data_IF_447699091474
#
_entry.id   IF_447699091474
#
_cell.length_a   1.000
_cell.length_b   1.000
_cell.length_c   1.000
_cell.angle_alpha   90.00
_cell.angle_beta   90.00
_cell.angle_gamma   90.00
#
_symmetry.space_group_name_H-M   'P 1'
#
loop_
_entity.id
_entity.type
_entity.pdbx_description
1 polymer ?
#
# COMPACT_ATOMS: atom_id res chain seq x y z
N UNK A 1 -18.50 9.25 -3.60
CA UNK A 1 -17.38 8.84 -4.06
C UNK A 1 -16.50 7.40 -3.43
N UNK A 2 -16.36 6.62 -4.28
CA UNK A 2 -15.83 5.13 -3.41
C UNK A 2 -14.56 5.89 -2.97
N UNK A 3 -14.02 5.63 -1.12
CA UNK A 3 -12.66 5.18 -0.98
C UNK A 3 -12.11 3.77 -0.99
N UNK A 4 -11.42 3.66 -2.11
CA UNK A 4 -11.24 2.34 -2.12
C UNK A 4 -10.56 1.86 -0.78
N UNK A 5 -11.01 0.62 -0.69
CA UNK A 5 -10.79 0.55 0.77
C UNK A 5 -9.52 -0.17 0.57
N UNK A 6 -8.17 0.17 1.16
CA UNK A 6 -7.17 -1.28 1.12
C UNK A 6 -7.22 -2.20 2.21
N UNK A 7 -6.95 -2.85 1.44
CA UNK A 7 -7.09 -4.37 1.96
C UNK A 7 -5.84 -5.09 2.03
N UNK A 8 -6.09 -6.20 3.11
CA UNK A 8 -4.42 -6.75 3.10
C UNK A 8 -4.86 -8.15 1.89
N UNK A 9 -3.44 -7.87 1.09
CA UNK A 9 -3.43 -8.87 0.03
C UNK A 9 -3.59 -7.91 -1.09
N UNK A 10 -3.62 -6.47 -1.01
CA UNK A 10 -3.94 -5.25 -2.40
C UNK A 10 -2.32 -5.26 -2.67
N UNK A 11 -2.05 -5.29 -4.13
CA UNK A 11 -0.92 -4.88 -4.53
C UNK A 11 -0.42 -3.12 -5.22
N UNK A 12 0.80 -3.13 -4.61
CA UNK A 12 0.86 -1.29 -4.63
C UNK A 12 2.25 -1.76 -5.48
N UNK A 13 2.03 -0.52 -6.57
CA UNK A 13 3.44 -0.18 -7.25
C UNK A 13 3.54 1.23 -7.22
N UNK A 14 4.90 1.45 -7.07
CA UNK A 14 5.69 2.95 -6.98
C UNK A 14 5.80 3.55 -7.73
N UNK A 15 4.85 5.07 -7.96
CA UNK A 15 4.91 5.74 -9.34
C UNK A 15 6.43 6.30 -9.56
N UNK A 16 7.12 5.59 -10.56
CA UNK A 16 8.86 5.81 -10.55
C UNK A 16 9.46 4.60 -10.44
N UNK A 17 8.79 3.51 -10.54
CA UNK A 17 9.36 2.02 -9.61
C UNK A 17 8.36 1.31 -10.11
N UNK A 18 8.02 0.55 -11.32
CA UNK A 18 6.75 -0.07 -11.71
C UNK A 18 7.25 -1.52 -11.04
N UNK A 19 8.96 -2.16 -10.92
CA UNK A 19 8.96 -2.89 -11.03
C UNK A 19 9.31 -3.32 -9.66
N UNK A 20 8.86 -2.54 -8.74
CA UNK A 20 8.57 -2.86 -7.77
C UNK A 20 7.20 -2.87 -6.90
N UNK A 21 6.71 -3.85 -6.88
CA UNK A 21 5.44 -4.39 -6.02
C UNK A 21 5.41 -4.21 -4.61
N UNK A 22 4.79 -3.80 -3.95
CA UNK A 22 3.98 -4.06 -2.63
C UNK A 22 2.83 -4.56 -2.35
N UNK A 23 3.00 -5.58 -1.39
CA UNK A 23 1.67 -6.27 -0.75
C UNK A 23 1.10 -5.92 0.68
N UNK A 24 -0.10 -5.60 1.08
CA UNK A 24 -0.47 -4.88 2.32
C UNK A 24 -1.02 -5.96 2.36
N UNK A 25 0.01 -5.83 3.79
CA UNK A 25 -0.18 -7.01 4.78
C UNK A 25 -1.00 -6.61 6.12
N UNK A 26 -1.00 -5.54 6.23
CA UNK A 26 -1.43 -5.55 7.88
C UNK A 26 -1.73 -3.98 7.60
N UNK A 27 -3.41 -4.03 7.90
CA UNK A 27 -3.75 -2.59 8.81
C UNK A 27 -3.50 -2.05 9.92
N UNK A 28 -2.61 -0.95 10.45
CA UNK A 28 -2.35 -0.11 11.74
C UNK A 28 -3.48 0.73 11.77
N UNK A 29 -4.54 0.41 12.62
CA UNK A 29 -4.91 1.54 13.40
C UNK A 29 -4.60 2.23 14.73
N UNK A 30 -3.92 3.45 14.65
CA UNK A 30 -3.62 3.86 16.29
C UNK A 30 -4.77 4.98 15.98
N UNK A 31 -5.21 5.38 18.11
CA UNK A 31 -5.98 6.18 18.08
C UNK A 31 -5.31 8.06 17.62
N UNK A 32 -5.80 8.73 17.30
CA UNK A 32 -5.95 9.77 16.85
C UNK A 32 -4.96 10.27 15.52
N UNK A 33 -4.16 8.93 15.43
CA UNK A 33 -3.43 8.83 13.80
C UNK A 33 -4.05 8.81 12.35
N UNK A 34 -4.00 8.74 11.30
CA UNK A 34 -4.97 8.06 9.93
C UNK A 34 -4.31 6.99 10.04
N UNK A 35 -4.79 5.81 9.61
CA UNK A 35 -4.95 4.71 9.40
C UNK A 35 -3.59 4.52 8.44
N UNK A 36 -2.29 3.33 9.24
CA UNK A 36 -1.54 3.07 8.33
C UNK A 36 -1.50 1.71 7.85
N UNK A 37 -0.61 1.45 6.75
CA UNK A 37 -0.67 -0.08 6.42
C UNK A 37 0.69 -0.55 5.62
N UNK A 38 0.96 -1.43 6.70
CA UNK A 38 1.81 -2.36 6.40
C UNK A 38 2.20 -2.89 5.11
N UNK A 39 3.77 -2.43 4.36
CA UNK A 39 3.87 -3.35 3.07
C UNK A 39 5.09 -4.17 3.05
N UNK A 40 4.62 -5.28 2.33
CA UNK A 40 5.89 -6.04 2.20
C UNK A 40 6.30 -6.00 0.33
N UNK A 41 7.74 -6.29 0.45
CA UNK A 41 8.08 -6.44 -0.94
C UNK A 41 7.73 -7.52 -1.46
N UNK A 42 7.24 -7.60 -2.61
CA UNK A 42 6.66 -9.03 -3.34
C UNK A 42 7.84 -9.60 -3.63
N UNK A 43 8.97 -9.37 -4.13
CA UNK A 43 10.21 -10.06 -4.44
C UNK A 43 10.86 -10.40 -3.13
N UNK A 44 11.03 -9.76 -1.95
CA UNK A 44 11.62 -9.69 -0.97
C UNK A 44 11.05 -9.57 0.23
N UNK A 45 10.38 -10.47 1.33
CA UNK A 45 9.91 -10.89 2.13
C UNK A 45 10.01 -10.24 3.47
N UNK A 46 11.64 -9.75 3.65
CA UNK A 46 12.77 -9.31 4.02
C UNK A 46 12.46 -7.49 4.17
N UNK A 47 11.99 -7.07 2.80
CA UNK A 47 12.01 -5.45 2.33
C UNK A 47 10.85 -4.95 2.89
N UNK A 48 10.21 -4.58 4.25
CA UNK A 48 8.60 -3.81 4.31
C UNK A 48 8.86 -2.47 4.81
N UNK A 49 7.90 -1.99 4.65
CA UNK A 49 7.59 -0.56 5.03
C UNK A 49 6.66 -0.38 5.49
N UNK A 50 6.11 0.97 6.33
CA UNK A 50 4.55 1.41 6.82
C UNK A 50 4.70 2.30 6.30
N UNK A 51 3.88 2.63 5.64
CA UNK A 51 2.97 3.95 5.28
C UNK A 51 1.69 4.23 5.06
N UNK A 52 1.20 5.81 6.02
CA UNK A 52 0.00 6.34 5.67
C UNK A 52 -0.85 5.47 4.87
N UNK A 53 -2.32 5.14 4.91
CA UNK A 53 -3.24 5.05 4.05
C UNK A 53 -3.35 6.25 3.24
N UNK A 54 -3.47 7.11 3.61
CA UNK A 54 -3.43 8.74 2.39
C UNK A 54 -2.03 8.48 1.35
N UNK A 55 -0.90 7.75 1.83
CA UNK A 55 0.03 7.96 0.84
C UNK A 55 -0.11 6.50 -0.11
N UNK A 56 -1.13 5.90 0.39
CA UNK A 56 -1.27 4.88 -1.16
C UNK A 56 -2.52 4.90 -1.63
N UNK A 57 -3.80 6.03 -1.39
CA UNK A 57 -4.63 6.42 -2.05
C UNK A 57 -4.10 7.76 -2.80
N UNK A 58 -2.90 8.46 -2.61
CA UNK A 58 -2.34 9.14 -3.74
C UNK A 58 -2.08 8.81 -5.15
N UNK A 59 -2.65 8.33 -6.28
CA UNK A 59 -2.29 8.19 -7.63
C UNK A 59 -0.72 8.33 -7.99
N UNK A 60 -0.49 9.41 -7.33
CA UNK A 60 1.10 10.37 -8.19
C UNK A 60 1.95 9.57 -6.74
N UNK A 61 2.14 9.14 -6.12
CA UNK A 61 2.79 8.31 -5.25
C UNK A 61 2.79 6.60 -5.39
N UNK A 62 1.94 6.36 -5.97
CA UNK A 62 1.64 5.11 -5.52
C UNK A 62 0.33 4.59 -6.47
N UNK A 63 0.07 3.44 -6.76
CA UNK A 63 -0.97 3.20 -8.19
C UNK A 63 -1.09 1.39 -7.77
N UNK A 64 -2.27 1.21 -7.52
CA UNK A 64 -2.81 0.14 -7.53
C UNK A 64 -2.78 -1.20 -8.23
N UNK A 65 -2.27 -2.10 -8.37
CA UNK A 65 -2.23 -3.38 -9.13
C UNK A 65 -4.08 -3.89 -9.26
N UNK A 66 -4.29 -3.19 -10.54
CA UNK A 66 -5.81 -3.93 -10.90
C UNK A 66 -5.39 -5.33 -11.58
N UNK A 67 -5.45 -6.66 -11.26
CA UNK A 67 -5.67 -7.68 -11.85
C UNK A 67 -7.00 -7.49 -12.37
N UNK A 68 -6.92 -7.77 -13.70
CA UNK A 68 -8.17 -7.94 -14.35
C UNK A 68 -8.65 -9.30 -14.49
#
# INVERSE_FOLDING_TARGET
MAKENIQPGDRFFKVGHPDTIWIATRLIELPNLPMHVHLTNERDDLEMQTLSRLALEDRKLFQKVRTH
#
